data_IF_131753908197
#
_entry.id   IF_131753908197
#
_cell.length_a   1.000
_cell.length_b   1.000
_cell.length_c   1.000
_cell.angle_alpha   90.00
_cell.angle_beta   90.00
_cell.angle_gamma   90.00
#
_symmetry.space_group_name_H-M   'P 1'
#
loop_
_entity.id
_entity.type
_entity.pdbx_description
1 polymer ?
#
# COMPACT_ATOMS: atom_id res chain seq x y z
N UNK A 1 -0.80 14.49 -0.71
CA UNK A 1 -1.50 13.42 -1.46
C UNK A 1 -2.77 13.34 -2.24
N UNK A 2 -2.52 13.02 -3.13
CA UNK A 2 -3.47 13.25 -4.75
C UNK A 2 -4.51 12.18 -4.52
N UNK A 3 -4.02 11.34 -4.47
CA UNK A 3 -5.36 10.10 -4.81
C UNK A 3 -4.85 9.34 -3.50
N UNK A 4 -5.99 8.35 -2.80
CA UNK A 4 -5.63 7.50 -1.72
C UNK A 4 -6.59 6.51 -2.54
N UNK A 5 -6.43 5.20 -1.73
CA UNK A 5 -7.14 3.75 -1.70
C UNK A 5 -7.42 3.36 -0.12
N UNK A 6 -8.56 3.16 -0.13
CA UNK A 6 -9.15 2.76 1.31
C UNK A 6 -9.43 1.04 1.26
N UNK A 7 -8.90 0.48 2.29
CA UNK A 7 -9.42 -0.82 2.48
C UNK A 7 -10.21 -1.35 3.14
N UNK A 8 -11.00 -2.40 3.45
CA UNK A 8 -11.85 -2.87 4.88
C UNK A 8 -10.61 -3.16 5.79
N UNK A 9 -10.96 -2.96 7.14
CA UNK A 9 -10.39 -3.41 8.00
C UNK A 9 -9.87 -4.96 7.62
N UNK A 10 -9.14 -5.17 8.27
CA UNK A 10 -8.58 -6.74 7.84
C UNK A 10 -8.76 -7.96 9.54
N UNK A 11 -10.07 -7.67 9.49
CA UNK A 11 -10.60 -8.82 10.50
C UNK A 11 -11.12 -10.00 10.26
N UNK A 12 -11.30 -10.03 9.04
CA UNK A 12 -12.07 -11.63 8.30
C UNK A 12 -10.76 -12.23 7.09
N UNK A 13 -11.34 -13.69 6.83
CA UNK A 13 -10.60 -13.98 5.68
C UNK A 13 -10.54 -13.13 4.61
N UNK A 14 -11.87 -12.71 4.41
CA UNK A 14 -11.91 -12.06 3.18
C UNK A 14 -12.92 -10.96 4.11
N UNK A 15 -12.85 -9.95 3.48
CA UNK A 15 -12.76 -8.57 4.12
C UNK A 15 -13.56 -7.47 3.63
N UNK A 16 -13.66 -7.47 1.96
CA UNK A 16 -14.38 -6.57 0.76
C UNK A 16 -13.48 -6.03 -0.30
N UNK A 17 -14.15 -5.38 -0.88
CA UNK A 17 -13.11 -4.89 -2.14
C UNK A 17 -12.77 -3.18 -1.23
N UNK A 18 -11.69 -2.51 -1.81
CA UNK A 18 -10.82 -1.43 -2.13
C UNK A 18 -11.28 -0.47 -2.64
N UNK A 19 -11.46 0.69 -2.14
CA UNK A 19 -11.61 1.83 -3.41
C UNK A 19 -10.71 2.28 -3.70
N UNK A 20 -10.36 3.24 -4.65
CA UNK A 20 -9.28 4.48 -5.03
C UNK A 20 -9.94 5.94 -5.34
N UNK A 21 -10.12 6.27 -4.65
CA UNK A 21 -10.13 8.47 -5.07
C UNK A 21 -9.69 9.28 -4.98
N UNK A 22 -9.78 10.31 -5.89
CA UNK A 22 -9.13 11.41 -5.31
C UNK A 22 -9.06 12.35 -3.98
N UNK A 23 -8.37 12.73 -3.33
CA UNK A 23 -8.43 13.33 -2.20
C UNK A 23 -9.02 14.67 -2.27
N UNK A 24 -9.08 15.33 -3.40
CA UNK A 24 -9.27 16.74 -3.64
C UNK A 24 -10.81 16.37 -4.01
N UNK A 25 -11.61 17.10 -4.05
CA UNK A 25 -13.79 16.96 -4.57
C UNK A 25 -13.00 18.34 -4.93
N UNK A 26 -14.61 18.63 -6.24
CA UNK A 26 -14.44 19.37 -7.22
C UNK A 26 -15.56 20.31 -6.36
N UNK A 27 -15.73 21.16 -7.07
CA UNK A 27 -16.34 22.72 -7.05
C UNK A 27 -18.01 21.77 -6.63
N UNK A 28 -18.10 20.88 -7.37
CA UNK A 28 -19.42 20.31 -6.96
C UNK A 28 -19.81 19.77 -5.39
N UNK A 29 -18.64 18.96 -4.93
CA UNK A 29 -18.77 18.75 -3.94
C UNK A 29 -18.73 17.19 -3.87
N UNK A 30 -18.12 16.44 -5.00
CA UNK A 30 -18.63 14.99 -5.50
C UNK A 30 -16.99 14.69 -5.47
N UNK A 31 -17.31 13.59 -4.88
CA UNK A 31 -16.11 12.59 -4.42
C UNK A 31 -15.53 12.21 -5.95
N UNK A 32 -14.58 12.35 -6.64
CA UNK A 32 -13.92 11.94 -7.98
C UNK A 32 -13.07 10.18 -7.42
N UNK A 33 -14.09 9.42 -7.56
CA UNK A 33 -13.53 8.13 -7.42
C UNK A 33 -12.44 7.41 -8.67
N UNK A 34 -11.51 6.77 -8.43
CA UNK A 34 -10.72 6.76 -9.81
C UNK A 34 -10.95 5.02 -9.91
N UNK A 35 -11.70 4.41 -8.89
CA UNK A 35 -11.66 2.89 -9.15
C UNK A 35 -12.58 2.13 -7.83
N UNK A 36 -13.95 2.30 -7.83
CA UNK A 36 -15.02 1.26 -6.97
C UNK A 36 -14.74 0.07 -7.25
N UNK A 37 -14.25 -0.74 -8.00
CA UNK A 37 -14.09 -2.30 -7.69
C UNK A 37 -12.11 -2.55 -7.68
N UNK A 38 -12.12 -2.19 -6.54
CA UNK A 38 -10.29 -2.20 -6.31
C UNK A 38 -10.09 -3.67 -6.38
N UNK A 39 -8.81 -4.06 -5.51
CA UNK A 39 -8.17 -5.60 -5.02
C UNK A 39 -9.04 -5.84 -3.92
N UNK A 40 -10.16 -6.94 -3.68
CA UNK A 40 -10.26 -7.87 -3.16
C UNK A 40 -9.37 -8.04 -1.59
N UNK A 41 -9.50 -7.29 -0.67
CA UNK A 41 -8.92 -7.49 0.65
C UNK A 41 -9.09 -8.80 1.31
N UNK A 42 -8.22 -9.97 1.73
CA UNK A 42 -8.04 -10.85 2.47
C UNK A 42 -7.00 -10.80 3.61
N UNK A 43 -7.18 -11.31 4.52
CA UNK A 43 -6.21 -11.62 5.89
C UNK A 43 -6.31 -12.63 6.27
N UNK A 44 -5.00 -12.79 7.08
CA UNK A 44 -4.49 -14.13 8.10
C UNK A 44 -3.53 -13.53 8.78
N UNK A 45 -4.09 -13.09 10.18
CA UNK A 45 -3.04 -12.55 11.15
C UNK A 45 -4.22 -12.33 12.35
N UNK A 46 -3.67 -11.54 13.56
CA UNK A 46 -3.68 -10.82 14.86
C UNK A 46 -4.78 -10.62 14.74
N UNK A 47 -5.65 -10.28 13.78
CA UNK A 47 -7.12 -9.71 13.98
C UNK A 47 -8.14 -10.76 13.28
N UNK A 48 -8.03 -11.38 12.71
CA UNK A 48 -8.98 -12.80 11.99
C UNK A 48 -9.16 -13.65 12.66
N UNK A 49 -8.81 -14.44 13.75
CA UNK A 49 -9.49 -15.19 14.60
C UNK A 49 -9.68 -14.50 15.89
N UNK A 50 -10.83 -15.27 16.58
CA UNK A 50 -11.43 -14.47 18.08
C UNK A 50 -11.87 -15.34 18.39
N UNK A 51 -12.01 -14.88 19.62
CA UNK A 51 -12.74 -16.28 21.01
C UNK A 51 -14.02 -16.23 20.75
N UNK A 52 -14.94 -15.06 20.61
CA UNK A 52 -15.94 -14.83 20.39
C UNK A 52 -17.10 -14.99 18.96
N UNK A 53 -16.16 -15.49 17.82
CA UNK A 53 -16.32 -15.70 16.55
C UNK A 53 -15.34 -16.20 16.13
N UNK A 54 -16.41 -17.44 14.59
CA UNK A 54 -15.77 -18.02 13.94
C UNK A 54 -14.44 -17.30 12.71
N UNK A 55 -13.14 -17.40 12.66
CA UNK A 55 -12.83 -18.88 13.55
C UNK A 55 -11.71 -18.39 14.57
N UNK A 56 -11.77 -18.78 15.41
CA UNK A 56 -11.69 -19.53 17.09
C UNK A 56 -10.11 -19.27 17.05
N UNK A 57 -9.13 -20.04 16.30
CA UNK A 57 -7.58 -20.06 16.25
C UNK A 57 -7.24 -19.87 15.00
N UNK A 58 -6.14 -20.00 14.87
CA UNK A 58 -5.28 -19.86 14.31
C UNK A 58 -5.20 -20.93 13.06
N UNK A 59 -5.64 -22.60 13.67
CA UNK A 59 -5.65 -23.69 13.12
C UNK A 59 -6.65 -23.57 11.69
N UNK A 60 -7.94 -23.20 12.76
CA UNK A 60 -9.33 -23.05 12.43
C UNK A 60 -9.46 -22.56 11.12
N UNK A 61 -9.10 -21.15 11.15
CA UNK A 61 -8.46 -19.92 10.07
C UNK A 61 -7.71 -20.32 8.81
N UNK A 62 -7.05 -21.40 9.20
CA UNK A 62 -6.19 -22.22 8.06
C UNK A 62 -7.05 -22.83 7.38
N UNK A 63 -7.37 -23.92 7.77
CA UNK A 63 -8.17 -24.75 7.58
C UNK A 63 -9.60 -24.29 6.63
N UNK A 64 -10.21 -22.94 7.13
CA UNK A 64 -11.40 -22.33 6.47
C UNK A 64 -10.73 -21.19 4.95
N UNK A 65 -9.05 -20.67 5.38
CA UNK A 65 -8.98 -20.34 4.55
C UNK A 65 -8.60 -21.55 3.02
N UNK A 66 -8.37 -22.70 3.32
CA UNK A 66 -8.20 -23.97 2.55
C UNK A 66 -9.44 -24.21 1.70
N UNK A 67 -9.84 -24.36 2.51
CA UNK A 67 -11.49 -24.72 1.82
C UNK A 67 -12.07 -23.39 1.17
N UNK A 68 -11.99 -22.46 1.37
CA UNK A 68 -12.07 -20.91 0.88
C UNK A 68 -11.62 -21.30 -1.18
N UNK A 69 -10.13 -21.47 -0.56
CA UNK A 69 -9.67 -21.59 -1.60
C UNK A 69 -9.63 -22.52 -2.80
N UNK A 70 -10.46 -23.82 -1.87
CA UNK A 70 -10.71 -25.35 -2.90
C UNK A 70 -11.75 -25.32 -3.65
N UNK A 71 -12.73 -24.68 -3.09
CA UNK A 71 -14.10 -24.25 -3.30
C UNK A 71 -15.01 -23.22 -4.48
N UNK A 72 -13.28 -21.90 -4.41
CA UNK A 72 -13.11 -20.76 -5.36
C UNK A 72 -12.49 -21.45 -6.68
N UNK A 73 -11.38 -22.84 -6.22
CA UNK A 73 -11.13 -23.39 -7.14
C UNK A 73 -12.50 -24.22 -8.83
N UNK A 74 -13.27 -24.69 -7.51
CA UNK A 74 -14.00 -25.40 -7.93
C UNK A 74 -15.42 -24.44 -9.20
N UNK A 75 -15.37 -23.07 -8.87
CA UNK A 75 -16.33 -22.27 -8.83
C UNK A 75 -17.08 -22.55 -8.22
N UNK A 76 -16.99 -23.25 -7.35
CA UNK A 76 -18.52 -23.23 -5.58
C UNK A 76 -18.78 -22.05 -4.89
N UNK A 77 -17.79 -21.27 -4.67
CA UNK A 77 -17.51 -20.30 -4.08
C UNK A 77 -18.21 -19.16 -4.45
N UNK A 78 -17.68 -17.85 -2.99
CA UNK A 78 -18.20 -16.39 -3.65
C UNK A 78 -17.68 -15.82 -5.14
N UNK A 79 -18.21 -15.38 -6.00
CA UNK A 79 -18.01 -14.92 -7.08
C UNK A 79 -16.53 -14.81 -7.08
N UNK A 80 -16.20 -13.14 -6.66
CA UNK A 80 -15.31 -12.55 -6.17
C UNK A 80 -13.96 -13.07 -5.66
N UNK A 81 -14.11 -14.19 -4.88
CA UNK A 81 -13.04 -15.24 -4.32
C UNK A 81 -12.60 -16.02 -5.18
N UNK A 82 -13.51 -16.82 -6.00
CA UNK A 82 -13.46 -16.86 -7.41
C UNK A 82 -12.48 -16.38 -8.64
N UNK A 83 -12.72 -15.03 -8.47
CA UNK A 83 -12.06 -14.42 -9.52
C UNK A 83 -10.96 -13.69 -9.28
N UNK A 84 -10.61 -13.83 -8.05
CA UNK A 84 -9.38 -13.36 -7.15
C UNK A 84 -8.41 -14.07 -7.15
N UNK A 85 -8.47 -15.77 -7.05
CA UNK A 85 -8.10 -17.31 -7.37
C UNK A 85 -7.90 -17.64 -8.90
N UNK A 86 -8.39 -17.15 -9.20
CA UNK A 86 -8.47 -17.25 -10.57
C UNK A 86 -7.60 -16.16 -11.60
N UNK A 87 -7.18 -15.43 -10.78
CA UNK A 87 -6.17 -14.03 -11.62
C UNK A 87 -7.75 -13.30 -12.37
N UNK A 88 -8.61 -13.48 -12.28
CA UNK A 88 -9.49 -12.47 -13.22
C UNK A 88 -9.58 -10.90 -12.11
N UNK A 89 -9.90 -11.17 -10.77
CA UNK A 89 -9.63 -9.86 -9.90
C UNK A 89 -8.53 -9.26 -9.17
N UNK A 90 -7.81 -8.62 -9.24
CA UNK A 90 -6.69 -7.90 -8.22
C UNK A 90 -6.82 -8.50 -6.46
N UNK A 91 -5.85 -8.83 -5.78
CA UNK A 91 -6.38 -9.16 -4.75
C UNK A 91 -5.13 -8.82 -3.93
N UNK A 92 -5.10 -8.61 -2.46
CA UNK A 92 -4.24 -8.57 -1.53
C UNK A 92 -4.16 -9.17 -0.70
N UNK A 93 -3.57 -9.67 0.08
CA UNK A 93 -3.42 -10.67 1.30
C UNK A 93 -2.29 -9.84 2.29
N UNK A 94 -3.27 -9.61 3.65
CA UNK A 94 -2.77 -8.82 4.59
C UNK A 94 -2.35 -9.86 5.46
N UNK A 95 -0.84 -9.91 6.33
CA UNK A 95 -0.36 -11.03 6.71
C UNK A 95 0.81 -10.72 7.88
N UNK A 96 0.44 -10.48 8.78
CA UNK A 96 1.24 -9.69 10.23
C UNK A 96 2.23 -10.18 10.45
N UNK A 97 2.82 -11.65 10.14
CA UNK A 97 3.89 -12.13 10.27
C UNK A 97 4.78 -13.30 9.36
N UNK A 98 5.90 -13.28 9.42
CA UNK A 98 6.19 -14.54 8.41
C UNK A 98 5.83 -15.86 8.37
N UNK A 99 5.06 -16.06 9.62
CA UNK A 99 4.38 -17.37 9.87
C UNK A 99 2.90 -17.38 8.74
N UNK A 100 2.34 -16.12 9.36
CA UNK A 100 1.72 -16.14 8.87
C UNK A 100 1.66 -15.97 6.76
N UNK A 101 2.22 -15.21 6.37
CA UNK A 101 2.70 -15.61 5.15
C UNK A 101 2.67 -16.83 4.84
N UNK A 102 3.87 -17.79 5.07
CA UNK A 102 4.06 -18.48 4.83
C UNK A 102 2.78 -19.95 4.43
N UNK A 103 1.73 -20.00 5.96
CA UNK A 103 0.37 -20.62 5.91
C UNK A 103 -0.38 -19.75 4.76
N UNK A 104 -0.73 -18.36 4.43
CA UNK A 104 -1.49 -18.24 3.14
C UNK A 104 -0.91 -19.04 2.07
N UNK A 105 0.44 -18.44 1.72
CA UNK A 105 1.20 -18.95 0.28
C UNK A 105 0.79 -20.36 0.05
N UNK A 106 1.19 -21.36 1.56
CA UNK A 106 0.64 -22.85 1.75
C UNK A 106 -0.95 -23.20 0.90
N UNK A 107 -1.64 -22.46 1.89
CA UNK A 107 -2.79 -22.74 1.09
C UNK A 107 -3.41 -22.54 0.16
N UNK A 108 -2.72 -21.26 -0.76
CA UNK A 108 -3.07 -20.61 -2.57
C UNK A 108 -2.41 -21.38 -2.99
N UNK A 109 -1.54 -22.22 -2.71
CA UNK A 109 -0.72 -22.94 -3.74
C UNK A 109 0.14 -21.87 -4.75
N UNK A 110 -0.37 -22.40 -6.36
CA UNK A 110 -0.02 -22.23 -7.13
C UNK A 110 -0.93 -21.02 -7.42
N UNK A 111 -1.93 -20.27 -6.94
CA UNK A 111 -1.87 -18.64 -7.06
C UNK A 111 -1.21 -18.07 -6.15
N UNK A 112 -0.83 -18.26 -5.45
CA UNK A 112 -0.14 -17.31 -4.24
C UNK A 112 0.70 -16.24 -5.12
N UNK A 113 1.34 -16.25 -6.01
CA UNK A 113 1.86 -15.03 -6.88
C UNK A 113 1.28 -14.58 -7.62
N UNK A 114 -0.21 -14.30 -7.49
CA UNK A 114 -1.29 -13.70 -8.00
C UNK A 114 -1.79 -12.57 -7.15
N UNK A 115 -1.85 -13.07 -5.24
CA UNK A 115 -2.14 -12.20 -4.56
C UNK A 115 -0.78 -10.73 -4.01
N UNK A 116 -1.19 -9.80 -4.31
CA UNK A 116 -0.41 -8.65 -3.87
C UNK A 116 -0.33 -8.89 -2.20
N UNK A 117 0.84 -8.34 -1.82
CA UNK A 117 0.99 -9.00 -0.31
C UNK A 117 0.83 -7.52 0.74
N UNK A 118 0.51 -7.61 2.11
CA UNK A 118 0.86 -6.18 2.45
C UNK A 118 1.27 -6.74 4.15
N UNK A 119 2.75 -6.46 4.20
CA UNK A 119 3.50 -6.76 5.20
C UNK A 119 4.48 -6.31 5.51
N UNK A 120 4.55 -5.93 6.89
CA UNK A 120 5.52 -4.80 7.95
C UNK A 120 6.14 -5.10 8.61
N UNK A 121 6.30 -6.03 9.20
CA UNK A 121 6.72 -6.07 10.96
C UNK A 121 8.02 -6.81 10.71
N UNK A 122 8.39 -7.82 9.59
CA UNK A 122 9.56 -8.79 9.70
C UNK A 122 9.34 -9.34 8.14
N UNK A 123 9.38 -8.31 7.09
CA UNK A 123 9.55 -8.27 5.94
C UNK A 123 10.96 -8.75 5.71
N UNK A 124 12.24 -8.16 6.44
CA UNK A 124 13.09 -8.62 5.94
C UNK A 124 14.03 -9.79 6.17
N UNK A 125 12.48 -11.35 6.62
CA UNK A 125 13.07 -12.13 6.74
C UNK A 125 12.54 -12.88 5.41
N UNK A 126 11.70 -12.26 4.95
CA UNK A 126 10.65 -13.05 4.20
C UNK A 126 11.08 -12.26 2.57
N UNK A 127 11.57 -11.23 2.38
CA UNK A 127 12.08 -10.53 1.14
C UNK A 127 12.45 -11.28 0.13
N UNK A 128 13.10 -12.53 0.12
CA UNK A 128 13.96 -13.22 -0.93
C UNK A 128 12.59 -14.16 -1.83
N UNK A 129 11.55 -14.51 -0.18
CA UNK A 129 10.55 -15.68 -0.96
C UNK A 129 9.67 -14.48 -1.14
N UNK A 130 9.58 -13.28 -1.74
CA UNK A 130 8.75 -12.74 -2.89
C UNK A 130 9.00 -12.03 -3.46
N UNK A 131 10.09 -12.82 -4.26
CA UNK A 131 10.50 -12.16 -5.97
C UNK A 131 9.59 -12.47 -6.96
N UNK A 132 8.61 -13.79 -6.60
CA UNK A 132 7.66 -14.19 -7.36
C UNK A 132 6.53 -13.52 -7.30
N UNK A 133 6.56 -12.65 -6.89
CA UNK A 133 5.53 -11.76 -6.75
C UNK A 133 5.52 -10.57 -7.91
N UNK A 134 4.40 -10.82 -8.94
CA UNK A 134 4.10 -9.63 -9.77
C UNK A 134 3.48 -8.12 -9.38
N UNK A 135 3.44 -8.47 -8.25
CA UNK A 135 2.63 -6.67 -8.09
C UNK A 135 3.59 -6.33 -6.68
N UNK A 136 3.59 -4.95 -6.62
CA UNK A 136 4.13 -4.84 -5.23
C UNK A 136 3.87 -5.22 -3.75
N UNK A 137 5.06 -5.32 -2.62
CA UNK A 137 4.83 -5.39 -1.63
C UNK A 137 4.02 -4.09 -1.09
N UNK A 138 2.81 -4.03 -0.32
CA UNK A 138 2.88 -2.88 1.15
C UNK A 138 3.23 -2.82 2.25
N UNK A 139 4.03 -2.19 2.66
CA UNK A 139 4.42 -1.94 3.94
C UNK A 139 4.16 -0.66 4.22
N UNK A 140 4.74 -0.54 5.53
CA UNK A 140 4.04 0.45 6.73
C UNK A 140 3.31 0.62 7.19
N UNK A 141 2.67 1.55 7.74
CA UNK A 141 3.60 3.03 8.12
C UNK A 141 4.47 2.57 8.82
N UNK A 142 5.76 3.29 9.00
CA UNK A 142 6.69 3.66 9.66
C UNK A 142 6.66 4.78 10.37
N UNK A 143 7.72 4.46 11.72
CA UNK A 143 7.52 6.04 12.60
C UNK A 143 8.52 5.62 12.88
N UNK A 144 9.36 6.76 13.76
CA UNK A 144 10.61 6.76 14.85
C UNK A 144 10.38 6.07 16.10
N UNK A 145 9.06 5.46 16.44
CA UNK A 145 9.19 3.76 17.30
C UNK A 145 9.04 2.66 16.97
N UNK A 146 9.20 2.56 15.51
CA UNK A 146 9.37 1.88 14.72
C UNK A 146 10.49 0.96 14.74
N UNK A 147 9.95 -0.97 15.23
CA UNK A 147 11.56 -1.32 15.15
C UNK A 147 12.30 -1.31 14.37
N UNK A 148 13.79 -1.59 14.68
CA UNK A 148 14.75 -1.71 13.74
C UNK A 148 14.99 -2.88 12.51
N UNK A 149 13.99 -3.95 12.96
CA UNK A 149 13.77 -4.90 11.81
C UNK A 149 13.09 -4.42 11.07
N UNK A 150 11.75 -3.78 11.25
CA UNK A 150 10.37 -3.50 10.84
C UNK A 150 11.37 -2.63 9.58
N UNK A 151 12.28 -1.02 9.82
CA UNK A 151 12.91 -0.50 9.14
C UNK A 151 13.43 -0.75 8.57
N UNK A 152 14.23 -2.30 8.37
CA UNK A 152 15.09 -2.42 7.29
C UNK A 152 14.46 -3.40 6.05
N UNK A 153 13.01 -3.31 6.61
CA UNK A 153 12.21 -4.77 5.64
C UNK A 153 12.27 -4.05 4.07
N UNK A 154 11.95 -2.41 4.07
CA UNK A 154 11.56 -2.11 2.55
C UNK A 154 12.83 -2.41 1.73
N UNK A 155 13.97 -1.78 2.54
CA UNK A 155 15.44 -1.63 2.09
C UNK A 155 15.81 -3.47 1.49
N UNK A 156 15.58 -4.38 2.21
CA UNK A 156 15.70 -6.05 2.30
C UNK A 156 14.83 -6.24 0.70
N UNK A 157 13.51 -6.17 0.93
CA UNK A 157 12.68 -6.28 -0.29
C UNK A 157 13.28 -5.57 -1.69
N UNK A 158 13.96 -4.36 -1.81
CA UNK A 158 14.41 -3.68 -2.99
C UNK A 158 15.26 -4.83 -3.35
N UNK A 159 16.63 -4.84 -2.38
CA UNK A 159 17.91 -5.15 -2.80
C UNK A 159 16.97 -7.00 -3.80
N UNK A 160 16.10 -7.18 -2.93
CA UNK A 160 15.61 -9.24 -3.39
C UNK A 160 15.02 -8.62 -4.80
N UNK A 161 14.64 -7.50 -5.28
CA UNK A 161 14.61 -6.93 -6.62
C UNK A 161 12.26 -7.24 -5.90
N UNK A 162 12.11 -7.10 -5.02
CA UNK A 162 10.72 -6.73 -4.91
C UNK A 162 10.43 -5.25 -5.12
N UNK A 163 9.36 -5.01 -5.91
CA UNK A 163 9.07 -3.68 -5.53
C UNK A 163 8.26 -2.97 -4.15
N UNK A 164 7.85 -2.32 -3.89
CA UNK A 164 7.72 -2.04 -2.58
C UNK A 164 6.76 -0.53 -2.73
N UNK A 165 5.48 -0.59 -2.05
CA UNK A 165 4.53 0.49 -2.00
C UNK A 165 4.20 0.51 -0.52
N UNK A 166 4.45 2.06 -0.26
CA UNK A 166 3.98 2.29 1.06
C UNK A 166 2.60 3.01 1.64
N UNK A 167 1.91 2.27 2.50
CA UNK A 167 0.57 2.37 2.80
C UNK A 167 1.03 3.47 3.80
N UNK A 168 0.20 4.82 4.30
CA UNK A 168 0.14 5.72 5.14
C UNK A 168 -0.64 5.71 6.37
N UNK A 169 -1.49 4.44 6.46
CA UNK A 169 -1.92 4.19 7.84
C UNK A 169 -3.31 5.20 8.10
N UNK A 170 -3.84 5.84 7.85
CA UNK A 170 -4.53 6.60 7.65
C UNK A 170 -6.22 6.03 8.01
N UNK A 171 -6.67 6.65 8.82
CA UNK A 171 -6.83 7.61 9.87
C UNK A 171 -5.59 7.26 11.24
N UNK A 172 -5.11 6.09 11.35
CA UNK A 172 -4.60 5.90 12.76
C UNK A 172 -2.99 6.75 12.90
N UNK A 173 -2.68 7.03 11.64
CA UNK A 173 -1.05 7.66 11.02
C UNK A 173 -1.99 8.91 10.75
N UNK A 174 -0.60 10.08 11.20
CA UNK A 174 -0.40 11.37 10.67
C UNK A 174 -0.41 11.46 9.08
N UNK A 175 -1.00 12.18 7.88
CA UNK A 175 -1.10 12.15 6.76
C UNK A 175 0.59 12.38 6.40
N UNK A 176 1.11 13.14 7.07
CA UNK A 176 2.66 12.81 6.30
C UNK A 176 3.74 11.57 6.69
N UNK A 177 3.06 10.88 7.63
CA UNK A 177 3.55 9.29 7.67
C UNK A 177 4.09 8.71 6.28
N UNK A 178 3.52 9.08 5.15
CA UNK A 178 3.47 8.19 3.93
C UNK A 178 5.21 8.80 3.23
N UNK A 179 5.29 9.96 3.98
CA UNK A 179 6.61 10.45 3.58
C UNK A 179 7.10 10.65 4.61
N UNK A 180 7.07 10.35 6.07
CA UNK A 180 7.93 9.72 6.94
C UNK A 180 8.60 8.28 6.42
N UNK A 181 7.34 7.19 6.17
CA UNK A 181 8.01 6.04 5.98
C UNK A 181 8.85 5.90 4.88
N UNK A 182 8.72 6.85 3.81
CA UNK A 182 9.64 6.55 2.61
C UNK A 182 11.22 7.39 3.36
N UNK A 183 11.53 8.28 3.61
CA UNK A 183 12.44 8.77 4.66
C UNK A 183 13.12 7.66 5.20
N UNK A 184 12.79 7.19 6.23
CA UNK A 184 12.71 6.46 6.99
C UNK A 184 13.63 5.27 6.48
N UNK A 185 13.15 4.86 5.59
CA UNK A 185 13.09 3.42 4.47
C UNK A 185 14.49 3.77 3.85
N UNK A 186 14.50 5.10 3.03
CA UNK A 186 16.10 5.61 2.47
C UNK A 186 16.98 5.70 3.55
N UNK A 187 16.95 6.07 4.70
CA UNK A 187 17.87 6.26 6.03
C UNK A 187 18.24 5.22 6.02
N UNK A 188 17.62 3.65 6.21
CA UNK A 188 17.84 2.11 6.55
C UNK A 188 17.97 1.76 5.80
N UNK A 189 18.74 2.22 4.61
CA UNK A 189 19.31 1.49 3.12
C UNK A 189 18.59 1.20 2.08
N UNK A 190 17.14 1.46 1.81
CA UNK A 190 16.67 1.77 0.45
C UNK A 190 17.08 2.58 -0.58
N UNK A 191 16.65 2.13 -1.97
CA UNK A 191 17.47 3.36 -2.94
C UNK A 191 16.51 4.34 -3.05
N UNK A 192 16.65 5.82 -2.93
CA UNK A 192 16.05 6.86 -2.80
C UNK A 192 14.91 6.74 -4.22
N UNK A 193 15.52 6.49 -5.24
CA UNK A 193 14.45 6.52 -6.85
C UNK A 193 13.32 5.42 -6.34
N UNK A 194 13.43 4.00 -5.78
CA UNK A 194 12.75 3.52 -4.94
C UNK A 194 11.92 3.68 -3.79
N UNK A 195 12.04 4.50 -3.24
CA UNK A 195 11.71 4.75 -1.77
C UNK A 195 10.64 6.11 -2.75
N UNK A 196 11.03 6.64 -3.89
CA UNK A 196 9.91 7.69 -4.24
C UNK A 196 8.97 6.87 -5.27
N UNK A 197 9.57 5.78 -6.22
CA UNK A 197 8.04 4.76 -6.72
C UNK A 197 7.03 4.47 -5.67
N UNK A 198 7.68 3.89 -4.04
CA UNK A 198 7.06 3.91 -3.24
C UNK A 198 5.74 4.18 -2.67
N UNK A 199 5.49 5.54 -2.80
CA UNK A 199 4.97 6.47 -2.39
C UNK A 199 4.11 7.30 -3.97
N UNK A 200 4.10 6.58 -5.05
CA UNK A 200 3.99 7.16 -6.55
C UNK A 200 3.27 5.96 -7.70
N UNK A 201 4.26 4.94 -8.37
CA UNK A 201 3.59 4.31 -9.26
C UNK A 201 3.52 3.15 -8.33
N UNK A 202 4.26 2.54 -7.67
CA UNK A 202 4.08 1.34 -7.01
C UNK A 202 2.08 1.05 -6.48
N UNK A 203 1.98 2.56 -5.35
CA UNK A 203 0.81 2.10 -4.68
C UNK A 203 -0.25 2.12 -5.77
N UNK A 204 0.02 2.85 -6.82
CA UNK A 204 -0.96 3.02 -8.10
C UNK A 204 -1.32 1.83 -8.63
N UNK A 205 -0.45 0.98 -8.74
CA UNK A 205 -0.03 -0.52 -9.49
C UNK A 205 -0.87 -0.96 -8.50
N UNK A 206 -1.13 -1.32 -7.17
CA UNK A 206 -1.65 -2.29 -6.03
C UNK A 206 -2.92 -1.72 -6.57
N UNK A 207 -3.61 -0.54 -6.65
CA UNK A 207 -4.47 0.01 -6.73
C UNK A 207 -5.33 -0.64 -7.83
N UNK A 208 -3.91 -0.07 -9.02
CA UNK A 208 -4.88 -1.21 -10.45
C UNK A 208 -5.13 0.47 -10.70
N UNK A 209 -4.78 1.34 -10.66
CA UNK A 209 -5.10 2.56 -11.37
C UNK A 209 -4.03 3.28 -12.17
N UNK A 210 -2.94 2.53 -12.34
CA UNK A 210 -1.47 3.15 -12.53
C UNK A 210 -1.33 3.70 -14.00
N UNK A 211 -2.65 3.52 -14.74
CA UNK A 211 -2.96 3.81 -16.23
C UNK A 211 -3.31 5.47 -15.82
N UNK A 212 -3.91 6.22 -14.74
CA UNK A 212 -4.14 7.45 -14.37
C UNK A 212 -3.03 8.15 -13.82
N UNK A 213 -2.72 7.50 -12.37
CA UNK A 213 -1.77 8.42 -11.68
C UNK A 213 -0.40 7.63 -11.37
N UNK A 214 0.02 8.21 -10.54
CA UNK A 214 1.16 7.59 -10.26
C UNK A 214 2.61 7.94 -10.70
N UNK A 215 2.43 8.40 -11.81
CA UNK A 215 3.79 9.23 -12.90
C UNK A 215 3.73 9.94 -13.61
N UNK A 216 4.53 11.22 -13.91
CA UNK A 216 4.64 12.03 -15.20
C UNK A 216 4.84 11.48 -16.76
N UNK A 217 4.08 11.20 -17.35
CA UNK A 217 3.76 10.74 -18.67
C UNK A 217 2.84 11.14 -19.22
N UNK A 218 2.29 11.66 -20.65
CA UNK A 218 1.35 11.84 -21.09
C UNK A 218 0.16 10.68 -21.60
N UNK A 219 -0.88 11.62 -21.00
CA UNK A 219 -1.78 10.88 -21.65
C UNK A 219 -2.24 10.39 -19.52
N UNK A 220 -2.00 10.52 -18.77
CA UNK A 220 -2.11 10.42 -17.49
C UNK A 220 -2.34 11.68 -16.75
N UNK A 221 -3.39 11.62 -15.83
CA UNK A 221 -4.18 12.70 -15.28
C UNK A 221 -2.83 14.03 -14.54
N UNK A 222 -3.51 15.16 -14.70
CA UNK A 222 -2.47 16.11 -14.36
C UNK A 222 -2.28 16.55 -12.63
N UNK A 223 -2.22 15.15 -12.06
CA UNK A 223 -2.23 15.11 -10.49
C UNK A 223 -0.55 15.45 -9.83
N UNK A 224 -0.11 16.91 -9.58
CA UNK A 224 1.25 16.90 -9.49
C UNK A 224 1.30 17.89 -8.27
N UNK A 225 2.39 17.85 -7.49
CA UNK A 225 3.12 18.01 -6.10
C UNK A 225 4.16 19.01 -6.41
N UNK A 226 4.27 20.27 -6.09
CA UNK A 226 5.04 20.76 -6.51
C UNK A 226 6.24 21.14 -4.62
N UNK A 227 7.12 20.33 -4.36
CA UNK A 227 8.00 20.74 -3.50
C UNK A 227 8.97 21.11 -3.60
N UNK A 228 9.07 22.40 -2.02
CA UNK A 228 10.49 23.48 -1.95
C UNK A 228 12.18 22.83 -2.48
N UNK A 229 11.79 20.96 -2.39
CA UNK A 229 13.40 20.34 -2.30
C UNK A 229 12.56 18.97 -2.65
N UNK A 230 13.82 17.63 -2.70
CA UNK A 230 13.17 16.49 -2.73
C UNK A 230 12.03 16.09 -1.84
N UNK A 231 11.18 15.82 -2.12
CA UNK A 231 9.84 15.09 -1.16
C UNK A 231 10.01 14.01 0.01
N UNK A 232 11.45 13.38 0.07
CA UNK A 232 11.94 12.64 0.94
C UNK A 232 12.65 13.15 2.10
N UNK A 233 13.18 14.70 2.20
CA UNK A 233 13.90 15.41 3.00
C UNK A 233 12.82 15.75 4.06
N UNK A 234 12.93 15.79 5.69
CA UNK A 234 11.85 16.05 6.06
C UNK A 234 11.99 17.34 5.97
N UNK A 235 12.50 18.03 5.69
CA UNK A 235 12.69 19.94 5.85
C UNK A 235 12.06 20.39 4.70
N UNK A 236 11.48 19.58 3.67
CA UNK A 236 10.86 20.00 2.17
C UNK A 236 9.67 20.48 2.80
N UNK A 237 9.03 21.11 1.98
CA UNK A 237 7.35 21.49 2.55
C UNK A 237 6.81 22.08 0.95
N UNK A 238 5.51 21.62 0.87
CA UNK A 238 4.51 21.87 -0.45
C UNK A 238 4.36 23.06 -0.70
N UNK A 239 4.62 23.78 -1.91
CA UNK A 239 4.62 24.69 -2.69
C UNK A 239 2.86 24.74 -3.27
N UNK A 240 2.83 23.60 -4.35
CA UNK A 240 1.69 24.01 -4.94
C UNK A 240 1.16 22.29 -4.92
N UNK A 241 -0.20 22.30 -5.56
CA UNK A 241 -0.58 21.23 -5.76
C UNK A 241 -1.80 21.38 -6.95
N UNK A 242 -1.56 20.38 -7.86
CA UNK A 242 -2.47 20.44 -9.30
C UNK A 242 -3.05 19.09 -9.15
N UNK A 243 -4.37 18.87 -9.20
CA UNK A 243 -5.13 18.01 -9.24
C UNK A 243 -5.87 18.03 -10.80
N UNK A 244 -5.80 16.41 -11.45
CA UNK A 244 -6.36 16.97 -12.67
C UNK A 244 -6.44 18.44 -13.96
N UNK A 245 -5.07 18.85 -13.12
CA UNK A 245 -4.35 20.06 -14.45
C UNK A 245 -4.73 21.80 -13.57
N UNK A 246 -5.70 21.55 -12.88
CA UNK A 246 -6.26 22.35 -11.87
C UNK A 246 -5.30 22.91 -10.51
N UNK A 247 -4.92 23.73 -10.11
CA UNK A 247 -4.21 23.95 -8.82
C UNK A 247 -4.91 24.12 -7.65
N UNK A 248 -5.01 23.32 -6.91
CA UNK A 248 -6.13 22.84 -5.83
C UNK A 248 -5.21 24.00 -4.36
N UNK A 249 -3.80 23.71 -4.47
CA UNK A 249 -3.40 24.55 -3.30
C UNK A 249 -1.80 25.31 -3.75
N UNK A 250 -1.81 26.65 -3.15
CA UNK A 250 -1.08 27.38 -3.53
C UNK A 250 -0.26 27.49 -1.88
N UNK A 251 1.22 27.35 -1.63
CA UNK A 251 1.77 27.80 -0.32
C UNK A 251 1.38 29.26 -0.27
N UNK A 252 0.99 29.82 1.01
CA UNK A 252 1.31 31.79 0.79
C UNK A 252 2.61 31.84 1.09
N UNK A 253 2.92 32.94 0.30
CA UNK A 253 4.80 33.39 0.29
C UNK A 253 5.48 32.71 1.59
N UNK A 254 6.05 32.39 1.45
CA UNK A 254 7.46 32.48 2.50
C UNK A 254 8.13 33.41 1.87
N UNK A 255 8.21 34.76 2.76
CA UNK A 255 9.13 35.90 2.26
C UNK A 255 10.77 35.21 1.84
N UNK A 256 11.03 35.84 0.73
CA UNK A 256 12.83 35.13 0.31
C UNK A 256 13.32 34.93 1.60
N UNK A 257 14.23 34.00 1.54
CA UNK A 257 15.41 34.12 2.57
C UNK A 257 16.06 35.37 2.52
N UNK A 258 15.76 36.30 3.79
CA UNK A 258 16.21 37.40 4.12
C UNK A 258 17.89 37.85 3.57
N UNK A 259 18.68 37.78 2.32
CA UNK A 259 19.85 38.18 2.43
C UNK A 259 20.72 38.60 3.50
N UNK A 260 21.11 38.00 4.41
CA UNK A 260 21.75 39.00 5.59
C UNK A 260 21.20 38.22 6.89
N UNK A 261 22.33 37.03 7.28
CA UNK A 261 22.40 36.91 8.30
C UNK A 261 24.21 36.47 8.03
N UNK A 262 25.38 37.72 7.71
CA UNK A 262 26.64 37.16 7.88
C UNK A 262 26.27 37.40 9.90
N UNK A 263 26.36 36.13 10.63
CA UNK A 263 28.12 36.13 11.43
C UNK A 263 27.75 34.36 11.87
#
# INVERSE_FOLDING_TARGET
ITAAMVTPAPRNLVNGVAVTFRTFVDDGGQLDVLRDDGPLVLAFGDGVWRQDRAPTSQAGALNELRSLVEEARQGNGHPRTCAAVAGRLDALFVCDSANDLYAVRGALGDAAGRFGIVHTRDAIDVAADLKDLKRPVVAGPYGFTSSRRSLLGPAALSEAGVEVAFAGGFPQASPDSLRITAALAVRHGMDAAAARRAITIAPAQTAGVADRVGSIVPGRDGDLVVFSNDPLRLDAVVLEVYVKGVRVYAAKNQESPREGAKR
#
